data_IF_984364343266
#
_entry.id   IF_984364343266
#
_cell.length_a   1.000
_cell.length_b   1.000
_cell.length_c   1.000
_cell.angle_alpha   90.00
_cell.angle_beta   90.00
_cell.angle_gamma   90.00
#
_symmetry.space_group_name_H-M   'P 1'
#
loop_
_entity.id
_entity.type
_entity.pdbx_description
1 polymer ?
#
# COMPACT_ATOMS: atom_id res chain seq x y z
N UNK A 1 -23.98 -5.54 67.29
CA UNK A 1 -23.38 -5.10 65.70
C UNK A 1 -24.57 -5.40 64.59
N UNK A 2 -25.03 -3.95 63.67
CA UNK A 2 -25.64 -3.99 62.83
C UNK A 2 -25.63 -4.80 61.45
N UNK A 3 -26.43 -5.75 61.53
CA UNK A 3 -26.13 -6.39 59.99
C UNK A 3 -26.68 -5.51 58.61
N UNK A 4 -25.85 -4.97 57.82
CA UNK A 4 -25.74 -4.64 56.60
C UNK A 4 -26.80 -5.85 55.67
N UNK A 5 -27.88 -4.79 55.50
CA UNK A 5 -28.75 -5.52 54.88
C UNK A 5 -28.06 -5.05 53.17
N UNK A 6 -27.42 -6.15 52.71
CA UNK A 6 -26.73 -6.29 51.25
C UNK A 6 -28.51 -6.29 50.39
N UNK A 7 -28.85 -5.50 49.47
CA UNK A 7 -29.61 -5.07 48.58
C UNK A 7 -28.97 -6.30 47.17
N UNK A 8 -29.70 -7.14 46.97
CA UNK A 8 -29.36 -7.80 46.00
C UNK A 8 -30.07 -7.23 44.79
N UNK A 9 -29.22 -7.24 43.23
CA UNK A 9 -29.46 -6.69 42.31
C UNK A 9 -30.88 -7.47 41.49
N UNK A 10 -31.61 -6.79 40.69
CA UNK A 10 -32.48 -7.04 40.34
C UNK A 10 -32.09 -7.62 38.98
N UNK A 11 -32.83 -8.70 38.56
CA UNK A 11 -33.16 -9.24 36.96
C UNK A 11 -32.90 -8.24 36.38
N UNK A 12 -34.27 -7.44 36.31
CA UNK A 12 -34.31 -6.45 35.67
C UNK A 12 -33.27 -5.44 35.02
N UNK A 13 -32.59 -4.82 36.66
CA UNK A 13 -31.55 -4.19 36.33
C UNK A 13 -30.24 -4.35 35.79
N UNK A 14 -29.78 -6.26 35.61
CA UNK A 14 -28.82 -7.15 34.64
C UNK A 14 -29.64 -7.23 33.34
N UNK A 15 -31.28 -6.89 33.44
CA UNK A 15 -31.48 -7.12 31.77
C UNK A 15 -30.98 -5.23 31.05
N UNK A 16 -31.51 -4.28 31.77
CA UNK A 16 -31.25 -2.94 30.82
C UNK A 16 -29.67 -3.01 30.87
N UNK A 17 -29.15 -3.24 31.85
CA UNK A 17 -27.56 -3.33 31.75
C UNK A 17 -26.97 -3.62 30.57
N UNK A 18 -27.26 -5.08 30.05
CA UNK A 18 -27.19 -6.04 28.83
C UNK A 18 -27.35 -5.34 27.54
N UNK A 19 -28.69 -4.71 27.10
CA UNK A 19 -29.18 -3.73 26.37
C UNK A 19 -28.72 -2.33 26.20
N UNK A 20 -28.19 -1.96 27.23
CA UNK A 20 -27.33 -0.52 26.95
C UNK A 20 -26.15 -1.07 26.44
N UNK A 21 -25.76 -1.91 26.90
CA UNK A 21 -24.40 -2.69 26.51
C UNK A 21 -24.33 -2.85 24.67
N UNK A 22 -25.18 -3.69 25.01
CA UNK A 22 -25.79 -3.85 23.20
C UNK A 22 -26.18 -2.95 22.54
N UNK A 23 -26.81 -1.84 22.62
CA UNK A 23 -26.96 -0.58 22.14
C UNK A 23 -25.21 0.37 21.62
N UNK A 24 -24.74 0.71 22.47
CA UNK A 24 -23.47 1.17 22.59
C UNK A 24 -22.21 -0.13 22.16
N UNK A 25 -22.14 -1.10 21.68
CA UNK A 25 -21.76 -2.05 20.75
C UNK A 25 -21.90 -2.11 19.67
N UNK A 26 -23.29 -2.00 19.45
CA UNK A 26 -23.59 -1.47 17.59
C UNK A 26 -23.17 -0.35 17.29
N UNK A 27 -23.40 0.82 18.22
CA UNK A 27 -23.05 1.69 17.79
C UNK A 27 -21.21 2.32 17.55
N UNK A 28 -20.72 1.44 18.61
CA UNK A 28 -19.26 1.16 18.58
C UNK A 28 -18.80 0.81 16.64
N UNK A 29 -19.00 -0.50 16.52
CA UNK A 29 -18.81 -1.10 15.41
C UNK A 29 -19.32 -0.25 14.12
N UNK A 30 -20.40 0.53 14.49
CA UNK A 30 -20.72 1.42 12.91
C UNK A 30 -19.80 2.79 12.68
N UNK A 31 -19.61 3.52 14.03
CA UNK A 31 -18.93 4.46 13.76
C UNK A 31 -17.35 4.46 13.85
N UNK A 32 -16.85 2.92 14.53
CA UNK A 32 -15.43 2.18 14.41
C UNK A 32 -14.95 2.85 12.47
N UNK A 33 -15.73 1.74 12.07
CA UNK A 33 -15.43 1.00 10.49
C UNK A 33 -14.97 2.00 9.69
N UNK A 34 -15.55 3.29 9.87
CA UNK A 34 -15.50 4.55 9.11
C UNK A 34 -14.21 5.38 9.43
N UNK A 35 -13.92 5.26 10.44
CA UNK A 35 -12.45 5.91 10.75
C UNK A 35 -11.60 5.11 10.27
N UNK A 36 -11.43 4.01 10.81
CA UNK A 36 -10.58 3.33 10.42
C UNK A 36 -9.91 3.55 9.04
N UNK A 37 -11.28 2.87 8.41
CA UNK A 37 -10.60 3.61 6.66
C UNK A 37 -10.19 4.78 6.19
N UNK A 38 -10.53 5.99 6.92
CA UNK A 38 -9.94 6.90 7.02
C UNK A 38 -8.54 7.36 7.23
N UNK A 39 -8.35 6.48 8.05
CA UNK A 39 -7.11 6.38 8.86
C UNK A 39 -5.73 6.03 8.09
N UNK A 40 -6.12 4.57 7.12
CA UNK A 40 -5.71 3.40 6.54
C UNK A 40 -5.26 4.85 4.99
N UNK A 41 -6.34 5.46 4.76
CA UNK A 41 -6.05 6.22 3.50
C UNK A 41 -5.33 7.53 3.47
N UNK A 42 -5.17 8.12 4.83
CA UNK A 42 -3.93 9.47 5.19
C UNK A 42 -3.17 8.23 5.17
N UNK A 43 -2.81 7.58 5.86
CA UNK A 43 -1.21 6.63 6.16
C UNK A 43 -0.86 6.18 4.41
N UNK A 44 -1.67 5.88 3.83
CA UNK A 44 -1.01 5.49 2.48
C UNK A 44 -0.46 6.97 1.75
N UNK A 45 -1.85 7.75 1.70
CA UNK A 45 -0.77 8.94 1.46
C UNK A 45 0.46 9.17 1.68
N UNK A 46 0.48 9.29 2.97
CA UNK A 46 1.77 9.69 3.48
C UNK A 46 3.37 8.56 3.31
N UNK A 47 2.63 7.68 2.84
CA UNK A 47 3.68 6.27 2.52
C UNK A 47 4.11 6.87 1.40
N UNK A 48 2.82 6.72 -0.20
CA UNK A 48 3.33 7.29 -0.99
C UNK A 48 4.71 9.01 -0.75
N UNK A 49 3.81 9.69 -0.45
CA UNK A 49 4.69 10.78 -0.32
C UNK A 49 6.01 10.55 0.07
N UNK A 50 6.68 9.54 1.43
CA UNK A 50 8.13 9.23 1.67
C UNK A 50 8.71 8.92 0.71
N UNK A 51 7.99 7.72 -0.26
CA UNK A 51 8.38 6.94 -1.72
C UNK A 51 8.76 8.16 -2.48
N UNK A 52 7.57 8.92 -2.92
CA UNK A 52 8.21 9.92 -3.64
C UNK A 52 9.31 10.90 -3.64
N UNK A 53 9.29 11.26 -2.44
CA UNK A 53 10.81 11.42 -1.85
C UNK A 53 11.90 10.93 -1.70
N UNK A 54 11.87 9.61 -1.42
CA UNK A 54 13.05 8.91 -1.80
C UNK A 54 13.34 8.24 -3.43
N UNK A 55 12.54 8.50 -4.22
CA UNK A 55 12.60 8.34 -5.49
C UNK A 55 13.44 10.01 -6.59
N UNK A 56 12.98 10.82 -5.21
CA UNK A 56 13.82 11.94 -5.74
C UNK A 56 15.20 12.25 -5.57
N UNK A 57 15.21 11.52 -4.35
CA UNK A 57 16.25 11.76 -4.00
C UNK A 57 17.47 10.45 -4.36
N UNK A 58 17.12 8.89 -4.98
CA UNK A 58 17.40 8.37 -5.89
C UNK A 58 17.75 8.74 -7.29
N UNK A 59 16.78 9.87 -7.78
CA UNK A 59 17.39 10.61 -8.94
C UNK A 59 18.42 11.94 -8.87
N UNK A 60 18.62 12.45 -7.63
CA UNK A 60 19.15 13.24 -7.40
C UNK A 60 21.08 12.79 -7.63
N UNK A 61 20.80 11.22 -6.65
CA UNK A 61 22.31 10.90 -6.66
C UNK A 61 22.34 9.70 -7.85
N UNK A 62 21.61 9.36 -8.83
CA UNK A 62 22.00 8.67 -9.86
C UNK A 62 21.80 9.01 -11.22
N UNK A 63 21.04 10.32 -11.10
CA UNK A 63 20.67 11.68 -12.30
C UNK A 63 19.92 10.43 -13.03
N UNK A 64 18.74 9.84 -12.55
CA UNK A 64 17.83 9.88 -13.61
C UNK A 64 16.81 8.93 -12.50
N UNK A 65 15.78 8.65 -12.52
CA UNK A 65 14.26 8.00 -11.66
C UNK A 65 15.18 6.06 -11.84
N UNK A 66 14.62 5.96 -10.71
CA UNK A 66 14.74 4.13 -11.23
C UNK A 66 14.23 3.78 -12.09
N UNK A 67 14.51 2.20 -12.63
CA UNK A 67 13.81 2.17 -14.03
C UNK A 67 12.27 1.14 -13.07
N UNK A 68 11.72 1.01 -14.14
CA UNK A 68 10.19 0.15 -13.70
C UNK A 68 10.39 -1.42 -14.38
N UNK A 69 11.45 -1.09 -15.52
CA UNK A 69 11.89 -2.46 -15.75
C UNK A 69 13.08 -3.47 -14.88
N UNK A 70 12.66 -4.91 -14.56
CA UNK A 70 13.58 -5.23 -13.77
C UNK A 70 14.57 -5.74 -14.64
N UNK A 71 15.92 -5.69 -13.72
CA UNK A 71 17.06 -6.21 -14.98
C UNK A 71 17.02 -7.57 -16.00
N UNK A 72 17.44 -7.64 -16.57
CA UNK A 72 16.96 -9.14 -17.51
C UNK A 72 17.07 -10.58 -16.68
N UNK A 73 16.28 -11.58 -16.19
CA UNK A 73 16.89 -12.53 -15.66
C UNK A 73 16.82 -12.50 -14.26
N UNK A 74 16.05 -11.47 -13.05
CA UNK A 74 15.76 -11.10 -12.04
C UNK A 74 14.84 -11.88 -11.48
N UNK A 75 13.38 -11.67 -11.91
CA UNK A 75 12.49 -12.05 -11.77
C UNK A 75 12.25 -13.81 -12.58
N UNK A 76 10.86 -14.71 -12.19
CA UNK A 76 10.48 -15.74 -12.95
C UNK A 76 9.77 -15.18 -13.91
N UNK A 77 8.51 -13.93 -13.60
CA UNK A 77 7.61 -13.49 -14.39
C UNK A 77 7.89 -12.03 -14.17
N UNK A 78 6.38 -11.32 -15.20
CA UNK A 78 6.95 -9.12 -15.10
C UNK A 78 5.42 -8.86 -14.29
N UNK A 79 4.24 -9.99 -13.05
CA UNK A 79 3.69 -9.65 -12.32
C UNK A 79 4.48 -8.39 -11.27
N UNK A 80 3.59 -7.60 -10.90
CA UNK A 80 4.77 -6.49 -9.81
C UNK A 80 5.82 -5.74 -10.21
N UNK A 81 6.24 -5.86 -11.43
CA UNK A 81 7.60 -5.69 -12.06
C UNK A 81 7.96 -4.23 -11.66
N UNK A 82 7.24 -3.12 -12.01
CA UNK A 82 7.55 -1.80 -11.43
C UNK A 82 7.56 -1.63 -9.94
N UNK A 83 7.21 -2.66 -8.88
CA UNK A 83 7.28 -2.54 -7.62
C UNK A 83 8.71 -2.99 -7.23
N UNK A 84 8.40 -4.03 -8.01
CA UNK A 84 10.35 -4.51 -7.86
C UNK A 84 11.19 -4.17 -8.32
N UNK A 85 11.24 -3.50 -9.10
CA UNK A 85 12.58 -2.92 -9.66
C UNK A 85 12.81 -1.76 -9.21
N UNK A 86 11.43 -0.33 -8.65
CA UNK A 86 12.00 0.18 -7.56
C UNK A 86 12.47 -0.46 -6.00
N UNK A 87 12.14 -1.27 -5.81
CA UNK A 87 12.76 -1.91 -4.63
C UNK A 87 13.88 -2.13 -4.54
N UNK A 88 14.33 -3.07 -5.80
CA UNK A 88 15.85 -3.35 -6.18
C UNK A 88 16.58 -2.31 -6.14
N UNK A 89 15.92 -0.91 -7.07
CA UNK A 89 16.83 -0.15 -6.98
C UNK A 89 17.16 0.91 -5.84
N UNK A 90 15.63 1.31 -4.87
CA UNK A 90 16.06 2.02 -3.56
C UNK A 90 16.39 0.52 -2.51
N UNK A 91 16.92 -0.50 -2.40
CA UNK A 91 17.59 -1.07 -1.58
C UNK A 91 19.01 -2.34 -2.19
N UNK A 92 19.21 -1.51 -3.22
CA UNK A 92 20.62 -1.79 -3.63
C UNK A 92 21.57 -1.85 -2.59
N UNK A 93 22.47 -2.71 -2.70
CA UNK A 93 23.75 -2.43 -1.62
C UNK A 93 24.31 -1.27 -1.80
N UNK A 94 24.55 -0.64 -3.14
CA UNK A 94 25.50 0.36 -3.36
C UNK A 94 24.90 1.69 -2.75
N UNK A 95 23.78 1.14 -3.18
CA UNK A 95 22.73 2.68 -3.01
C UNK A 95 22.79 3.34 -1.92
N UNK A 96 23.59 4.83 -1.28
CA UNK A 96 23.34 5.70 -0.06
C UNK A 96 22.45 6.13 0.48
N UNK A 97 21.70 6.35 -0.77
CA UNK A 97 20.46 7.60 -0.02
C UNK A 97 19.11 6.74 0.90
N UNK A 98 18.23 7.21 0.88
CA UNK A 98 16.88 7.23 1.78
C UNK A 98 16.46 6.33 1.39
N UNK A 99 15.66 5.19 2.45
CA UNK A 99 15.21 4.34 1.83
C UNK A 99 13.46 3.87 2.73
N UNK A 100 12.75 3.24 2.11
CA UNK A 100 11.32 3.42 3.00
C UNK A 100 11.57 2.42 4.38
N UNK A 101 10.26 2.36 4.70
CA UNK A 101 11.01 1.42 5.67
C UNK A 101 10.07 -0.11 5.46
N UNK A 102 11.53 -0.64 6.15
CA UNK A 102 11.02 -2.58 5.93
C UNK A 102 9.60 -3.65 6.13
N UNK A 103 9.07 -2.34 7.37
CA UNK A 103 7.51 -3.18 7.58
C UNK A 103 6.35 -2.69 5.99
N UNK A 104 7.04 -1.77 5.06
CA UNK A 104 6.12 -2.04 4.05
C UNK A 104 6.17 -2.35 2.94
N UNK A 105 7.12 -3.40 3.63
CA UNK A 105 7.38 -4.81 2.31
C UNK A 105 6.20 -5.69 2.03
N UNK A 106 5.84 -5.91 1.18
CA UNK A 106 5.06 -6.80 1.03
C UNK A 106 5.49 -7.95 -0.07
N UNK A 107 4.61 -9.31 -0.28
CA UNK A 107 5.29 -10.43 -1.04
C UNK A 107 3.98 -11.19 -1.61
N UNK A 108 3.73 -10.45 -2.62
CA UNK A 108 2.32 -10.93 -3.06
C UNK A 108 2.15 -11.76 -3.72
N UNK A 109 3.36 -12.40 -4.79
CA UNK A 109 3.05 -12.94 -6.06
C UNK A 109 4.22 -14.27 -5.35
N UNK A 110 5.00 -14.12 -3.98
CA UNK A 110 5.80 -14.81 -3.41
C UNK A 110 7.21 -15.32 -4.14
N UNK A 111 7.81 -14.37 -5.43
CA UNK A 111 8.68 -14.21 -6.54
C UNK A 111 10.43 -14.39 -5.44
N UNK A 112 10.98 -14.85 -6.07
CA UNK A 112 12.48 -14.86 -5.75
C UNK A 112 13.21 -14.65 -6.98
N UNK A 113 14.78 -13.73 -6.48
CA UNK A 113 16.02 -13.67 -7.49
C UNK A 113 16.48 -14.85 -7.35
N UNK A 114 16.88 -15.19 -8.74
CA UNK A 114 18.18 -16.36 -8.80
C UNK A 114 19.53 -15.97 -7.59
N UNK A 115 19.88 -14.83 -7.44
CA UNK A 115 21.18 -14.78 -6.24
C UNK A 115 20.46 -12.90 -5.59
N UNK A 116 21.18 -12.97 -4.69
CA UNK A 116 21.00 -12.11 -3.64
C UNK A 116 21.15 -10.74 -4.60
N UNK A 117 19.84 -9.52 -4.61
CA UNK A 117 20.26 -8.59 -5.40
C UNK A 117 19.91 -7.38 -4.71
N UNK A 118 19.84 -7.50 -3.19
CA UNK A 118 19.62 -6.17 -2.47
C UNK A 118 20.25 -6.60 -1.36
N UNK A 119 20.21 -5.04 -0.20
CA UNK A 119 20.86 -5.59 1.00
C UNK A 119 20.54 -6.15 2.36
N UNK A 120 19.52 -6.59 1.94
CA UNK A 120 18.71 -7.33 2.76
C UNK A 120 18.87 -9.27 2.78
N UNK A 121 19.23 -9.88 4.04
CA UNK A 121 19.45 -11.19 4.09
C UNK A 121 18.45 -11.88 3.06
N UNK A 122 17.69 -12.43 1.99
CA UNK A 122 16.91 -12.70 1.36
C UNK A 122 17.11 -12.29 -0.16
N UNK A 123 16.77 -13.56 -1.15
CA UNK A 123 16.10 -13.55 -2.28
C UNK A 123 15.11 -12.93 -2.94
N UNK A 124 14.25 -12.99 -2.04
CA UNK A 124 12.47 -12.46 -2.19
C UNK A 124 12.66 -11.06 -3.01
N UNK A 125 11.80 -11.49 -3.72
CA UNK A 125 11.52 -10.05 -5.00
C UNK A 125 10.45 -8.98 -4.17
N UNK A 126 10.42 -8.29 -3.08
CA UNK A 126 9.60 -8.13 -2.88
C UNK A 126 8.86 -6.47 -3.33
N UNK A 127 7.60 -6.03 -3.22
CA UNK A 127 7.15 -4.92 -3.49
C UNK A 127 6.69 -3.84 -2.18
N UNK A 128 6.59 -2.60 -2.70
CA UNK A 128 7.13 -1.61 -2.17
C UNK A 128 5.40 -1.57 -1.78
N UNK A 129 4.57 -2.12 -0.81
CA UNK A 129 3.23 -2.36 -0.19
C UNK A 129 2.47 -0.88 0.31
N UNK A 130 1.44 -0.88 -0.09
CA UNK A 130 0.42 -0.12 0.92
C UNK A 130 -0.17 -0.29 2.49
N UNK A 131 -0.96 0.46 2.76
CA UNK A 131 -1.77 -0.19 4.48
C UNK A 131 -2.74 -0.99 3.84
N UNK A 132 -3.33 -1.56 3.18
CA UNK A 132 -3.86 -2.87 2.75
C UNK A 132 -3.14 -3.93 2.59
N UNK A 133 -1.88 -4.15 2.51
CA UNK A 133 -1.09 -5.14 1.51
C UNK A 133 -0.81 -5.07 0.36
N UNK A 134 -1.29 -4.24 -0.25
CA UNK A 134 -1.46 -4.43 -1.78
C UNK A 134 0.04 -3.50 -2.26
N UNK A 135 0.86 -4.32 -3.86
CA UNK A 135 1.56 -3.39 -3.90
C UNK A 135 1.26 -2.25 -4.65
N UNK A 136 2.31 -1.04 -4.00
CA UNK A 136 2.31 0.52 -4.83
C UNK A 136 2.62 0.41 -6.56
N UNK A 137 1.79 0.37 -7.54
CA UNK A 137 2.62 0.48 -8.75
C UNK A 137 3.00 1.63 -9.01
N UNK A 138 4.23 1.42 -9.44
CA UNK A 138 5.42 2.39 -10.11
C UNK A 138 5.46 2.23 -11.08
N UNK A 139 5.43 3.78 -12.03
CA UNK A 139 5.79 3.88 -13.33
C UNK A 139 6.55 4.80 -13.35
N UNK A 140 7.94 4.95 -14.44
CA UNK A 140 8.78 5.64 -15.22
C UNK A 140 8.06 6.49 -15.86
N UNK A 141 7.85 7.80 -16.45
CA UNK A 141 7.65 8.65 -17.35
C UNK A 141 7.92 8.00 -18.82
N UNK A 142 9.15 7.46 -18.55
CA UNK A 142 9.40 7.02 -20.14
C UNK A 142 8.80 5.82 -20.61
N UNK A 143 7.98 4.96 -19.45
CA UNK A 143 7.33 3.98 -19.93
C UNK A 143 5.66 3.66 -19.55
N UNK A 144 5.15 5.16 -19.59
CA UNK A 144 3.82 5.51 -19.35
C UNK A 144 2.84 4.66 -20.25
N UNK A 145 3.22 4.63 -21.69
CA UNK A 145 2.80 4.05 -22.68
C UNK A 145 2.14 2.13 -22.50
N UNK A 146 2.97 1.76 -21.28
CA UNK A 146 2.70 0.74 -21.05
C UNK A 146 1.69 -0.17 -20.35
N UNK A 147 1.12 -1.13 -20.47
CA UNK A 147 0.11 -2.20 -19.62
C UNK A 147 1.12 -3.28 -18.92
N UNK A 148 0.91 -2.84 -17.26
CA UNK A 148 1.78 -4.02 -16.42
C UNK A 148 0.42 -4.54 -15.83
N UNK A 149 1.13 -5.82 -15.08
CA UNK A 149 0.44 -6.44 -14.61
C UNK A 149 0.53 -6.48 -12.94
N UNK A 150 -0.31 -6.51 -12.00
CA UNK A 150 -0.09 -6.40 -10.52
C UNK A 150 -0.94 -7.35 -9.76
N UNK A 151 -0.55 -7.84 -8.92
CA UNK A 151 -1.58 -9.32 -8.21
C UNK A 151 -2.00 -8.39 -6.92
N UNK A 152 -3.39 -7.89 -6.94
CA UNK A 152 -3.97 -7.10 -6.11
C UNK A 152 -5.02 -7.08 -5.06
N UNK A 153 -5.41 -7.17 -4.47
CA UNK A 153 -7.44 -7.16 -4.60
C UNK A 153 -7.40 -7.03 -2.87
N UNK A 154 -8.77 -7.34 -2.20
CA UNK A 154 -9.03 -7.49 -1.29
C UNK A 154 -8.29 -8.82 -0.57
N UNK A 155 -8.24 -8.83 1.18
CA UNK A 155 -7.65 -9.57 1.91
C UNK A 155 -8.05 -10.95 1.80
N UNK A 156 -7.47 -12.22 1.09
CA UNK A 156 -7.22 -13.49 0.63
C UNK A 156 -7.81 -13.70 -0.51
N UNK A 157 -8.14 -12.61 -1.35
CA UNK A 157 -8.39 -12.91 -2.77
C UNK A 157 -8.09 -12.08 -3.97
N UNK A 158 -6.39 -12.18 -3.93
CA UNK A 158 -5.62 -11.29 -4.99
C UNK A 158 -5.75 -11.95 -6.02
N UNK A 159 -6.18 -10.82 -7.09
CA UNK A 159 -6.57 -11.37 -8.65
C UNK A 159 -5.24 -10.07 -9.39
N UNK A 160 -4.90 -11.02 -10.48
CA UNK A 160 -4.03 -10.36 -11.77
C UNK A 160 -4.86 -9.42 -11.75
N UNK A 161 -4.15 -7.57 -11.65
CA UNK A 161 -4.96 -6.55 -12.66
C UNK A 161 -3.86 -5.79 -13.47
N UNK A 162 -4.92 -5.57 -15.07
CA UNK A 162 -4.19 -5.04 -15.44
C UNK A 162 -3.82 -3.09 -15.15
N UNK A 163 -2.89 -2.59 -14.95
CA UNK A 163 -2.32 -1.55 -14.18
C UNK A 163 -1.92 -0.57 -15.98
N UNK A 164 -2.62 0.64 -16.21
CA UNK A 164 -2.08 2.05 -17.04
C UNK A 164 -1.45 2.94 -15.97
N UNK A 165 -0.24 3.61 -16.57
CA UNK A 165 -0.04 5.01 -15.73
C UNK A 165 -1.39 6.07 -16.30
N UNK A 166 -1.72 6.59 -15.43
CA UNK A 166 -2.48 7.56 -15.21
C UNK A 166 -2.34 9.11 -16.15
N UNK A 167 -3.65 8.72 -16.88
CA UNK A 167 -3.53 10.53 -17.46
C UNK A 167 -5.09 11.64 -16.84
N UNK A 168 -4.67 13.03 -17.32
CA UNK A 168 -5.15 14.14 -16.67
C UNK A 168 -6.33 13.98 -17.10
N UNK A 169 -7.70 14.10 -16.99
CA UNK A 169 -9.39 14.19 -16.89
C UNK A 169 -9.23 14.48 -18.32
N UNK A 170 -8.90 16.11 -17.73
CA UNK A 170 -9.34 17.18 -19.18
C UNK A 170 -8.44 17.16 -20.02
N UNK A 171 -6.99 17.39 -19.85
CA UNK A 171 -6.18 17.46 -21.09
C UNK A 171 -5.74 16.26 -21.53
N UNK A 172 -6.09 15.07 -21.19
CA UNK A 172 -5.47 13.57 -22.30
C UNK A 172 -3.98 13.35 -21.84
N UNK A 173 -3.09 14.17 -21.32
CA UNK A 173 -1.71 14.43 -21.12
C UNK A 173 -1.53 13.34 -20.40
N UNK A 174 -0.45 12.80 -19.84
CA UNK A 174 0.01 12.35 -18.75
C UNK A 174 0.23 12.93 -17.19
N UNK A 175 -0.82 12.47 -15.97
CA UNK A 175 0.00 12.40 -14.81
C UNK A 175 1.60 12.77 -14.69
N UNK A 176 2.29 13.58 -14.05
CA UNK A 176 3.58 13.98 -13.46
C UNK A 176 4.35 13.75 -15.25
N UNK A 177 4.41 13.68 -16.24
CA UNK A 177 4.58 13.94 -17.40
C UNK A 177 6.29 13.59 -17.64
N UNK A 178 6.91 13.98 -16.90
CA UNK A 178 8.07 13.90 -16.85
C UNK A 178 9.05 13.52 -15.79
N UNK A 179 8.07 12.83 -14.34
CA UNK A 179 8.58 12.25 -13.25
C UNK A 179 8.19 11.05 -13.18
N UNK A 180 7.70 10.80 -12.33
CA UNK A 180 6.65 9.29 -12.22
C UNK A 180 5.08 9.28 -11.86
N UNK A 181 5.07 7.79 -11.08
CA UNK A 181 3.68 7.87 -10.96
C UNK A 181 3.56 6.68 -9.78
N UNK A 182 3.34 7.01 -8.54
CA UNK A 182 2.84 6.20 -7.69
C UNK A 182 1.35 5.81 -7.83
N UNK A 183 0.96 4.23 -7.41
CA UNK A 183 -0.62 4.51 -7.36
C UNK A 183 -0.58 3.27 -6.57
N UNK A 184 -1.57 3.11 -5.46
CA UNK A 184 -2.24 2.38 -4.46
C UNK A 184 -3.47 1.86 -4.89
N UNK A 185 -3.79 0.63 -4.70
CA UNK A 185 -5.09 0.18 -5.45
C UNK A 185 -6.61 0.54 -4.16
N UNK A 186 -5.71 1.57 -2.95
CA UNK A 186 -6.98 1.64 -2.10
C UNK A 186 -7.26 0.55 -1.46
N UNK A 187 -8.60 0.79 -0.19
CA UNK A 187 -9.30 0.38 0.16
C UNK A 187 -9.81 -0.91 -0.21
N UNK A 188 -10.31 -1.14 -1.92
CA UNK A 188 -10.94 -1.97 -2.18
C UNK A 188 -10.08 -3.14 -2.94
N UNK A 189 -8.57 -2.18 -2.84
CA UNK A 189 -7.65 -3.68 -3.69
C UNK A 189 -7.95 -3.25 -5.42
N UNK A 190 -8.67 -2.70 -6.00
CA UNK A 190 -8.73 -2.70 -7.16
C UNK A 190 -8.14 -1.37 -8.12
N UNK A 191 -7.29 -1.43 -8.29
CA UNK A 191 -6.64 -0.66 -9.61
C UNK A 191 -7.35 0.24 -10.49
N UNK A 192 -7.36 1.27 -10.54
CA UNK A 192 -8.42 2.25 -11.78
C UNK A 192 -9.94 2.59 -10.75
N UNK A 193 -9.82 2.18 -9.44
CA UNK A 193 -11.02 2.24 -8.73
C UNK A 193 -10.89 4.10 -8.21
N UNK A 194 -12.79 4.42 -7.72
CA UNK A 194 -12.56 5.53 -7.52
C UNK A 194 -11.27 5.78 -6.18
N UNK A 195 -11.43 4.68 -5.49
CA UNK A 195 -10.67 4.92 -4.22
C UNK A 195 -9.17 4.49 -4.45
N UNK A 196 -8.51 4.57 -5.33
CA UNK A 196 -7.26 4.93 -5.75
C UNK A 196 -6.26 6.10 -5.34
N UNK A 197 -5.25 5.55 -4.54
CA UNK A 197 -4.48 6.65 -4.00
C UNK A 197 -2.97 7.16 -4.62
N UNK A 198 -2.82 7.41 -5.17
CA UNK A 198 -1.49 8.62 -5.92
C UNK A 198 -1.04 9.27 -5.33
N UNK A 199 0.20 9.49 -5.57
CA UNK A 199 1.20 10.62 -5.26
C UNK A 199 1.06 11.85 -5.88
N UNK A 200 0.39 11.67 -6.89
CA UNK A 200 0.01 13.63 -7.76
C UNK A 200 -1.37 12.99 -7.91
N UNK A 201 -2.10 14.40 -8.39
CA UNK A 201 -3.32 15.04 -7.97
C UNK A 201 -3.70 15.47 -6.73
N UNK A 202 -5.32 15.91 -6.56
CA UNK A 202 -5.67 16.01 -5.34
C UNK A 202 -6.64 15.22 -4.93
#
# INVERSE_FOLDING_TARGET
MSASSARGFTLLELMIVMVILGILMAYLAFTGGNVFGQAKVKECKQRLQVLAGAIEAFRAAEGQYPDDRLPSGAAMNEINAGSEALFLALFHPEYAGSRPDQEWLVDTDGDETRKQLTMLPTRQLFELGDPWGNPVAYFDSLHYGAEVTYLAGPEGELAEQRVVAVRHPTTGGWEAAGGFQLISAGPDGLFGSEDDVTSFGR
#
